data_IF_513439978502
#
_entry.id   IF_513439978502
#
_cell.length_a   1.000
_cell.length_b   1.000
_cell.length_c   1.000
_cell.angle_alpha   90.00
_cell.angle_beta   90.00
_cell.angle_gamma   90.00
#
_symmetry.space_group_name_H-M   'P 1'
#
loop_
_entity.id
_entity.type
_entity.pdbx_description
1 polymer ?
#
# COMPACT_ATOMS: atom_id res chain seq x y z
N UNK A 1 -28.44 26.52 -31.99
CA UNK A 1 -29.49 25.43 -32.68
C UNK A 1 -27.89 24.66 -32.75
N UNK A 2 -28.50 23.51 -31.56
CA UNK A 2 -27.56 22.58 -31.78
C UNK A 2 -28.41 21.27 -32.75
N UNK A 3 -27.76 21.25 -34.06
CA UNK A 3 -28.00 19.90 -34.49
C UNK A 3 -27.75 18.79 -34.71
N UNK A 4 -28.79 18.12 -33.79
CA UNK A 4 -28.92 16.41 -33.75
C UNK A 4 -27.84 16.02 -34.50
N UNK A 5 -26.88 15.53 -33.51
CA UNK A 5 -25.90 14.31 -34.23
C UNK A 5 -25.89 13.12 -33.56
N UNK A 6 -26.76 12.33 -34.95
CA UNK A 6 -26.34 10.49 -34.85
C UNK A 6 -26.54 10.03 -33.52
N UNK A 7 -27.69 9.26 -32.94
CA UNK A 7 -27.66 8.80 -31.78
C UNK A 7 -26.56 7.61 -32.01
N UNK A 8 -25.39 7.72 -31.13
CA UNK A 8 -25.05 6.17 -30.76
C UNK A 8 -25.61 5.39 -30.19
N UNK A 9 -25.58 4.18 -31.30
CA UNK A 9 -26.16 3.10 -30.69
C UNK A 9 -25.52 2.02 -30.53
N UNK A 10 -25.66 1.89 -28.80
CA UNK A 10 -24.58 0.74 -28.46
C UNK A 10 -25.47 -0.67 -28.05
N UNK A 11 -25.05 -1.54 -29.12
CA UNK A 11 -25.90 -2.65 -29.06
C UNK A 11 -25.42 -3.68 -27.77
N UNK A 12 -26.70 -3.59 -26.76
CA UNK A 12 -26.42 -3.95 -25.62
C UNK A 12 -27.12 -5.53 -25.55
N UNK A 13 -25.98 -6.80 -24.82
CA UNK A 13 -26.48 -8.28 -25.54
C UNK A 13 -27.66 -8.01 -25.18
N UNK A 14 -28.14 -9.35 -25.71
CA UNK A 14 -29.99 -9.60 -25.00
C UNK A 14 -29.70 -10.41 -23.89
N UNK A 15 -28.84 -10.72 -23.27
CA UNK A 15 -28.60 -11.49 -22.32
C UNK A 15 -28.24 -10.45 -21.00
N UNK A 16 -28.53 -8.94 -20.89
CA UNK A 16 -28.66 -8.24 -20.37
C UNK A 16 -30.30 -7.78 -20.16
N UNK A 17 -30.24 -7.44 -18.86
CA UNK A 17 -32.01 -6.50 -17.80
C UNK A 17 -31.63 -5.30 -18.70
N UNK A 18 -32.76 -4.93 -19.48
CA UNK A 18 -32.50 -3.14 -19.41
C UNK A 18 -32.48 -2.31 -18.74
N UNK A 19 -33.50 -2.70 -17.52
CA UNK A 19 -33.20 -1.42 -16.16
C UNK A 19 -32.47 -1.84 -15.68
N UNK A 20 -30.86 -2.91 -15.27
CA UNK A 20 -30.08 -3.69 -14.25
C UNK A 20 -28.41 -2.23 -15.71
N UNK A 21 -29.20 -2.00 -16.99
CA UNK A 21 -28.07 -1.56 -17.81
C UNK A 21 -28.29 -0.09 -17.17
N UNK A 22 -29.82 0.26 -16.93
CA UNK A 22 -29.95 2.01 -16.51
C UNK A 22 -29.20 2.55 -15.42
N UNK A 23 -29.63 1.15 -14.48
CA UNK A 23 -28.67 1.48 -13.23
C UNK A 23 -27.66 1.47 -13.43
N UNK A 24 -27.22 0.69 -14.19
CA UNK A 24 -25.12 0.79 -14.45
C UNK A 24 -24.88 2.22 -14.66
N UNK A 25 -25.57 2.40 -15.61
CA UNK A 25 -25.03 3.84 -16.03
C UNK A 25 -25.49 5.47 -14.93
N UNK A 26 -26.51 5.05 -14.49
CA UNK A 26 -26.66 6.12 -12.65
C UNK A 26 -25.47 6.19 -11.71
N UNK A 27 -25.29 4.61 -11.38
CA UNK A 27 -24.21 4.22 -10.80
C UNK A 27 -22.65 4.83 -11.52
N UNK A 28 -22.43 4.63 -12.23
CA UNK A 28 -21.40 5.67 -13.30
C UNK A 28 -21.68 7.00 -13.08
N UNK A 29 -22.39 7.69 -13.06
CA UNK A 29 -22.53 8.95 -12.61
C UNK A 29 -22.68 9.48 -11.41
N UNK A 30 -22.80 8.18 -10.43
CA UNK A 30 -22.71 9.22 -9.15
C UNK A 30 -23.78 8.70 -8.57
N UNK A 31 -24.98 7.85 -8.86
CA UNK A 31 -26.02 7.71 -8.33
C UNK A 31 -25.78 6.75 -7.27
N UNK A 32 -26.61 6.60 -5.58
CA UNK A 32 -25.76 5.22 -4.91
C UNK A 32 -27.67 4.83 -4.54
N UNK A 33 -27.93 3.78 -5.65
CA UNK A 33 -29.27 2.86 -5.33
C UNK A 33 -29.01 2.42 -3.68
N UNK A 34 -30.56 1.70 -3.13
CA UNK A 34 -30.65 0.65 -2.21
C UNK A 34 -30.74 -0.25 -3.26
N UNK A 35 -29.87 -1.57 -3.20
CA UNK A 35 -30.53 -2.86 -4.04
C UNK A 35 -29.78 -3.76 -3.49
N UNK A 36 -30.64 -4.79 -4.03
CA UNK A 36 -30.42 -6.62 -3.79
C UNK A 36 -28.81 -6.59 -3.89
N UNK A 37 -28.54 -7.81 -3.68
CA UNK A 37 -27.04 -8.12 -3.90
C UNK A 37 -27.77 -8.97 -4.81
N UNK A 38 -28.51 -9.24 -5.60
CA UNK A 38 -28.49 -9.87 -6.64
C UNK A 38 -28.48 -8.62 -8.18
N UNK A 39 -28.89 -7.85 -7.85
CA UNK A 39 -29.17 -6.48 -8.53
C UNK A 39 -27.58 -5.79 -8.82
N UNK A 40 -26.83 -6.10 -7.37
CA UNK A 40 -25.15 -5.89 -7.58
C UNK A 40 -24.38 -6.26 -8.99
N UNK A 41 -25.14 -7.83 -8.50
CA UNK A 41 -24.01 -9.18 -9.20
C UNK A 41 -24.68 -8.58 -10.67
N UNK A 42 -26.08 -8.20 -11.04
CA UNK A 42 -26.14 -8.53 -12.56
C UNK A 42 -25.80 -6.98 -13.35
N UNK A 43 -25.27 -5.79 -12.04
CA UNK A 43 -24.70 -4.97 -12.37
C UNK A 43 -23.66 -4.85 -12.72
N UNK A 44 -22.72 -5.57 -11.97
CA UNK A 44 -21.41 -5.60 -12.07
C UNK A 44 -20.88 -6.45 -13.51
N UNK A 45 -21.59 -7.28 -13.97
CA UNK A 45 -21.11 -7.87 -15.18
C UNK A 45 -21.80 -7.05 -16.12
N UNK A 46 -22.23 -5.74 -16.22
CA UNK A 46 -22.77 -5.02 -17.25
C UNK A 46 -21.90 -3.89 -17.14
N UNK A 47 -21.06 -3.26 -16.08
CA UNK A 47 -20.01 -2.38 -16.15
C UNK A 47 -18.74 -3.35 -16.24
N UNK A 48 -18.45 -4.33 -15.84
CA UNK A 48 -17.24 -5.49 -16.28
C UNK A 48 -17.26 -5.28 -17.89
N UNK A 49 -18.18 -5.78 -18.69
CA UNK A 49 -18.13 -5.80 -20.06
C UNK A 49 -17.84 -4.48 -20.86
N UNK A 50 -18.88 -3.25 -20.48
CA UNK A 50 -18.58 -2.14 -20.84
C UNK A 50 -17.42 -1.21 -20.50
N UNK A 51 -16.68 -1.81 -19.45
CA UNK A 51 -15.24 -1.31 -19.07
C UNK A 51 -15.31 -0.41 -18.14
N UNK A 52 -16.29 -0.16 -17.42
CA UNK A 52 -17.28 1.03 -16.33
C UNK A 52 -16.67 0.58 -14.63
N UNK A 53 -15.19 0.63 -14.56
CA UNK A 53 -14.29 -0.16 -13.43
C UNK A 53 -14.41 1.30 -12.18
N UNK A 54 -15.24 2.12 -12.48
CA UNK A 54 -15.51 3.09 -11.26
C UNK A 54 -16.81 2.46 -10.71
N UNK A 55 -18.17 1.73 -11.67
CA UNK A 55 -18.99 1.28 -11.63
C UNK A 55 -18.64 -0.53 -10.63
N UNK A 56 -18.20 -0.91 -11.41
CA UNK A 56 -17.40 -2.16 -10.85
C UNK A 56 -17.01 -2.31 -9.07
N UNK A 57 -16.32 -1.25 -9.11
CA UNK A 57 -15.52 -1.08 -7.32
C UNK A 57 -16.67 -0.68 -6.88
N UNK A 58 -17.75 -0.45 -7.24
CA UNK A 58 -18.96 0.31 -6.52
C UNK A 58 -19.66 -0.58 -5.91
N UNK A 59 -20.06 -1.45 -7.03
CA UNK A 59 -20.70 -2.91 -7.02
C UNK A 59 -19.90 -3.74 -5.69
N UNK A 60 -18.65 -3.95 -5.92
CA UNK A 60 -17.85 -4.85 -4.94
C UNK A 60 -17.72 -4.22 -3.83
N UNK A 61 -17.94 -3.06 -3.40
CA UNK A 61 -17.81 -2.66 -2.04
C UNK A 61 -19.58 -2.26 -1.78
N UNK A 62 -20.67 -2.40 -2.26
CA UNK A 62 -22.27 -3.10 -1.75
C UNK A 62 -21.96 -4.22 -1.48
N UNK A 63 -21.36 -4.99 -2.10
CA UNK A 63 -21.72 -6.69 -1.84
C UNK A 63 -20.87 -7.39 -0.81
N UNK A 64 -20.10 -6.61 -0.67
CA UNK A 64 -18.97 -6.64 0.97
C UNK A 64 -19.98 -6.50 2.27
N UNK A 65 -20.42 -5.26 1.41
CA UNK A 65 -21.42 -4.90 2.79
C UNK A 65 -22.77 -5.48 2.82
N UNK A 66 -23.45 -6.15 2.43
CA UNK A 66 -24.44 -6.98 1.67
C UNK A 66 -24.76 -8.84 2.57
N UNK A 67 -23.10 -9.04 1.79
CA UNK A 67 -23.09 -10.34 1.97
C UNK A 67 -22.64 -10.78 3.38
N UNK A 68 -23.45 -11.32 4.29
CA UNK A 68 -23.22 -11.66 5.31
C UNK A 68 -23.60 -13.19 6.36
N UNK A 69 -23.81 -13.76 5.01
CA UNK A 69 -24.11 -15.56 5.05
C UNK A 69 -23.55 -15.98 4.00
N UNK A 70 -22.21 -17.11 4.27
CA UNK A 70 -21.55 -18.11 3.33
C UNK A 70 -22.05 -19.03 2.49
N UNK A 71 -23.32 -19.15 2.29
CA UNK A 71 -23.96 -20.22 1.68
C UNK A 71 -24.18 -20.12 0.45
N UNK A 72 -23.28 -19.23 -0.33
CA UNK A 72 -22.92 -18.84 -1.90
C UNK A 72 -21.03 -18.89 -2.32
N UNK A 73 -20.47 -19.42 -1.43
CA UNK A 73 -19.27 -19.09 -1.35
C UNK A 73 -18.60 -19.01 -3.04
N UNK A 74 -19.06 -20.43 -3.81
CA UNK A 74 -18.17 -20.70 -4.44
C UNK A 74 -18.45 -20.06 -5.73
N UNK A 75 -20.07 -19.64 -6.19
CA UNK A 75 -20.95 -18.77 -6.59
C UNK A 75 -20.08 -17.10 -6.89
N UNK A 76 -19.73 -16.87 -5.35
CA UNK A 76 -19.16 -15.56 -5.32
C UNK A 76 -17.82 -15.39 -5.55
N UNK A 77 -17.12 -16.30 -5.39
CA UNK A 77 -15.89 -16.08 -6.06
C UNK A 77 -15.61 -16.30 -7.43
N UNK A 78 -16.46 -17.39 -8.14
CA UNK A 78 -16.63 -17.53 -9.86
C UNK A 78 -16.76 -16.02 -10.06
N UNK A 79 -17.56 -15.20 -9.96
CA UNK A 79 -18.10 -13.97 -10.02
C UNK A 79 -16.86 -12.95 -9.74
N UNK A 80 -16.19 -13.12 -8.38
CA UNK A 80 -15.45 -12.00 -8.23
C UNK A 80 -13.83 -12.16 -8.93
N UNK A 81 -13.54 -13.77 -9.35
CA UNK A 81 -12.43 -13.84 -10.84
C UNK A 81 -13.03 -13.16 -11.86
N UNK A 82 -14.60 -13.65 -12.39
CA UNK A 82 -14.92 -13.17 -13.47
C UNK A 82 -14.78 -12.01 -14.33
N UNK A 83 -15.06 -11.07 -12.89
CA UNK A 83 -15.01 -9.64 -13.20
C UNK A 83 -14.44 -8.71 -12.23
N UNK A 84 -13.03 -9.52 -12.07
CA UNK A 84 -11.97 -8.66 -11.69
C UNK A 84 -12.18 -8.14 -10.15
N UNK A 85 -12.74 -8.59 -9.05
CA UNK A 85 -13.30 -7.79 -8.19
C UNK A 85 -12.09 -7.90 -6.40
N UNK A 86 -10.91 -7.67 -7.13
CA UNK A 86 -9.37 -7.88 -6.22
C UNK A 86 -10.09 -7.83 -4.17
N UNK A 87 -11.09 -6.98 -4.24
CA UNK A 87 -11.30 -7.05 -2.26
C UNK A 87 -12.37 -7.47 -2.37
N UNK A 88 -13.60 -8.03 -3.19
CA UNK A 88 -14.17 -9.14 -3.17
C UNK A 88 -14.25 -10.52 -2.92
N UNK A 89 -13.20 -10.76 -3.58
CA UNK A 89 -12.45 -11.96 -3.50
C UNK A 89 -11.29 -11.99 -2.10
N UNK A 90 -11.24 -10.90 -1.67
CA UNK A 90 -10.10 -10.82 -0.75
C UNK A 90 -11.20 -11.08 0.95
N UNK A 91 -12.21 -10.45 0.70
CA UNK A 91 -13.24 -10.49 2.09
C UNK A 91 -13.73 -11.73 1.79
N UNK A 92 -13.91 -12.88 0.65
CA UNK A 92 -14.60 -13.97 0.76
C UNK A 92 -13.34 -14.92 0.95
N UNK A 93 -12.41 -14.93 0.88
CA UNK A 93 -11.17 -15.50 1.48
C UNK A 93 -11.14 -15.42 2.64
N UNK A 94 -11.27 -14.00 3.65
CA UNK A 94 -11.36 -14.09 5.10
C UNK A 94 -12.07 -15.30 5.84
N UNK A 95 -13.79 -15.46 5.06
CA UNK A 95 -14.72 -16.23 5.34
C UNK A 95 -14.50 -17.85 5.39
N UNK A 96 -13.48 -18.31 4.40
CA UNK A 96 -12.82 -19.92 4.60
C UNK A 96 -12.24 -20.24 5.75
N UNK A 97 -12.58 -20.67 6.52
CA UNK A 97 -12.75 -21.64 7.95
C UNK A 97 -11.68 -22.96 7.67
N UNK A 98 -11.48 -23.50 6.72
CA UNK A 98 -10.75 -24.30 6.42
C UNK A 98 -9.74 -25.09 5.30
N UNK A 99 -8.48 -25.07 5.44
CA UNK A 99 -7.89 -25.69 4.04
C UNK A 99 -8.65 -26.84 2.87
N UNK A 100 -9.68 -27.50 3.43
CA UNK A 100 -10.71 -28.38 2.81
C UNK A 100 -11.73 -27.55 2.32
N UNK A 101 -11.88 -26.70 2.76
CA UNK A 101 -12.77 -25.59 1.92
C UNK A 101 -12.73 -25.08 0.87
N UNK A 102 -11.37 -24.40 1.13
CA UNK A 102 -10.51 -23.87 0.01
C UNK A 102 -10.07 -24.79 -1.20
N UNK A 103 -9.80 -25.79 -0.75
CA UNK A 103 -9.36 -26.75 -2.15
C UNK A 103 -10.76 -27.25 -2.84
N UNK A 104 -11.86 -27.25 -2.01
CA UNK A 104 -12.93 -27.71 -2.66
C UNK A 104 -13.55 -26.20 -3.81
N UNK A 105 -13.34 -25.73 -3.24
CA UNK A 105 -13.46 -23.98 -4.02
C UNK A 105 -13.04 -23.73 -4.93
N UNK A 106 -11.65 -24.27 -5.07
CA UNK A 106 -10.31 -24.00 -5.99
C UNK A 106 -10.77 -25.45 -6.99
N UNK A 107 -10.88 -26.61 -6.60
CA UNK A 107 -11.20 -27.63 -7.76
C UNK A 107 -12.66 -27.15 -8.56
N UNK A 108 -13.49 -27.16 -8.34
CA UNK A 108 -14.97 -26.72 -8.69
C UNK A 108 -14.79 -25.24 -9.55
N UNK A 109 -14.31 -24.18 -9.50
CA UNK A 109 -13.27 -23.25 -10.35
C UNK A 109 -12.76 -24.03 -11.17
N UNK A 110 -13.69 -23.90 -12.31
CA UNK A 110 -13.23 -24.38 -13.87
C UNK A 110 -11.57 -23.84 -14.51
N UNK A 111 -10.70 -23.84 -13.61
CA UNK A 111 -9.27 -23.21 -13.68
C UNK A 111 -8.95 -23.23 -15.64
N UNK A 112 -9.47 -24.65 -16.13
CA UNK A 112 -9.53 -24.56 -17.74
C UNK A 112 -10.11 -23.58 -18.72
N UNK A 113 -11.25 -23.75 -18.49
CA UNK A 113 -12.29 -22.56 -19.03
C UNK A 113 -12.06 -21.61 -18.71
N UNK A 114 -11.83 -20.87 -17.89
CA UNK A 114 -11.28 -19.33 -17.58
C UNK A 114 -10.14 -18.69 -18.83
N UNK A 115 -10.54 -17.67 -19.48
CA UNK A 115 -10.61 -18.08 -21.30
C UNK A 115 -8.78 -17.30 -20.85
N UNK A 116 -7.89 -18.48 -21.29
CA UNK A 116 -6.59 -17.80 -22.24
C UNK A 116 -6.57 -16.25 -22.34
N UNK A 117 -7.56 -15.42 -22.66
CA UNK A 117 -7.19 -13.63 -22.90
C UNK A 117 -6.25 -13.31 -21.76
N UNK A 118 -6.94 -13.46 -20.77
CA UNK A 118 -5.46 -12.68 -20.03
C UNK A 118 -4.37 -13.46 -19.30
N UNK A 119 -4.30 -14.69 -19.79
CA UNK A 119 -2.87 -15.30 -19.94
C UNK A 119 -2.10 -15.48 -21.17
N UNK A 120 -2.61 -14.74 -22.21
CA UNK A 120 -2.11 -14.78 -23.49
C UNK A 120 -1.17 -13.73 -24.25
N UNK A 121 -1.13 -12.59 -23.03
CA UNK A 121 -0.01 -11.80 -23.46
C UNK A 121 1.35 -12.33 -22.86
N UNK A 122 2.31 -13.13 -23.04
CA UNK A 122 3.74 -13.33 -23.10
C UNK A 122 4.43 -11.56 -23.03
N UNK A 123 3.81 -10.66 -23.22
CA UNK A 123 4.75 -9.20 -23.17
C UNK A 123 4.25 -8.40 -21.80
N UNK A 124 3.41 -9.50 -20.86
CA UNK A 124 2.99 -9.11 -19.52
C UNK A 124 3.39 -10.16 -18.31
N UNK A 125 4.26 -10.63 -18.53
CA UNK A 125 5.26 -11.52 -18.19
C UNK A 125 6.46 -11.30 -18.05
N UNK A 126 7.05 -12.00 -16.81
CA UNK A 126 8.26 -11.93 -16.64
C UNK A 126 9.03 -13.34 -16.37
N UNK A 127 9.76 -13.69 -16.83
CA UNK A 127 10.59 -15.51 -17.04
C UNK A 127 11.48 -15.46 -16.13
N UNK A 128 11.51 -16.29 -15.09
CA UNK A 128 12.63 -16.49 -13.83
C UNK A 128 13.07 -17.82 -14.59
N UNK A 129 13.90 -18.13 -15.01
CA UNK A 129 14.89 -18.72 -15.86
C UNK A 129 15.57 -19.63 -14.77
N UNK A 130 15.06 -21.13 -14.38
CA UNK A 130 15.86 -22.08 -13.54
C UNK A 130 16.65 -23.27 -13.80
N UNK A 131 16.68 -23.98 -13.34
CA UNK A 131 17.49 -25.01 -13.77
C UNK A 131 17.07 -25.78 -14.48
N UNK A 132 17.29 -26.60 -15.76
CA UNK A 132 17.48 -27.14 -16.60
C UNK A 132 16.21 -27.01 -17.04
N UNK A 133 15.41 -25.99 -17.65
CA UNK A 133 13.85 -25.30 -18.32
C UNK A 133 12.87 -24.96 -17.47
N UNK A 134 13.02 -25.54 -16.54
CA UNK A 134 12.29 -24.97 -15.46
C UNK A 134 11.46 -23.42 -15.31
N UNK A 135 10.55 -23.01 -15.24
CA UNK A 135 10.33 -21.36 -15.99
C UNK A 135 9.23 -21.13 -14.86
N UNK A 136 9.38 -19.81 -13.80
CA UNK A 136 8.44 -19.62 -13.14
C UNK A 136 8.32 -17.87 -13.57
N UNK A 137 7.23 -17.72 -13.67
CA UNK A 137 6.09 -16.94 -14.38
C UNK A 137 5.85 -15.65 -13.30
N UNK A 138 5.96 -14.40 -13.16
CA UNK A 138 5.74 -13.15 -12.61
C UNK A 138 4.75 -12.45 -13.40
N UNK A 139 3.81 -11.59 -12.94
CA UNK A 139 3.40 -10.42 -13.66
C UNK A 139 4.72 -9.00 -13.89
N UNK A 140 4.82 -8.55 -15.10
CA UNK A 140 6.29 -7.90 -15.24
C UNK A 140 5.46 -6.39 -14.49
N UNK A 141 4.51 -5.80 -14.09
CA UNK A 141 4.38 -4.88 -13.54
C UNK A 141 4.49 -5.10 -12.13
N UNK A 142 4.11 -6.57 -12.12
CA UNK A 142 4.71 -6.82 -10.56
C UNK A 142 5.75 -6.71 -9.90
N UNK A 143 6.41 -7.44 -10.55
CA UNK A 143 8.09 -7.77 -10.60
C UNK A 143 8.87 -6.25 -10.61
N UNK A 144 8.56 -5.20 -11.71
CA UNK A 144 9.00 -3.67 -12.05
C UNK A 144 8.68 -3.17 -11.10
N UNK A 145 7.44 -3.56 -10.25
CA UNK A 145 6.65 -2.17 -8.98
C UNK A 145 7.96 -2.52 -7.98
N UNK A 146 8.08 -4.17 -7.47
CA UNK A 146 9.02 -4.34 -6.07
C UNK A 146 10.25 -4.33 -6.51
N UNK A 147 10.96 -4.73 -7.61
CA UNK A 147 12.04 -4.13 -7.90
C UNK A 147 12.48 -3.21 -8.75
N UNK A 148 13.73 -2.48 -8.25
CA UNK A 148 14.61 -1.28 -9.17
C UNK A 148 15.25 -2.14 -10.11
N UNK A 149 16.25 -3.09 -9.13
CA UNK A 149 17.12 -3.47 -10.51
C UNK A 149 16.53 -4.29 -11.30
N UNK A 150 14.98 -4.55 -11.78
CA UNK A 150 14.61 -5.54 -12.16
C UNK A 150 14.06 -4.42 -13.34
N UNK A 151 12.84 -3.44 -12.75
CA UNK A 151 12.23 -2.65 -13.38
C UNK A 151 13.89 -1.36 -14.55
N UNK A 152 14.89 -1.38 -14.07
CA UNK A 152 15.39 -0.74 -15.26
C UNK A 152 16.42 -1.42 -15.92
N UNK A 153 16.27 -2.63 -15.73
CA UNK A 153 16.26 -3.48 -17.32
C UNK A 153 15.48 -3.61 -18.21
N UNK A 154 15.83 -3.54 -19.76
CA UNK A 154 14.99 -3.90 -20.51
C UNK A 154 13.99 -5.36 -20.78
N UNK A 155 15.10 -5.74 -20.34
CA UNK A 155 14.63 -7.15 -20.29
C UNK A 155 13.55 -7.93 -19.37
N UNK A 156 12.99 -8.94 -20.09
CA UNK A 156 11.46 -9.47 -19.45
C UNK A 156 11.91 -10.90 -18.96
N UNK A 157 12.82 -11.17 -18.90
CA UNK A 157 13.58 -12.47 -18.21
C UNK A 157 14.41 -12.20 -17.55
N UNK A 158 14.90 -13.27 -16.20
CA UNK A 158 16.22 -13.25 -15.29
C UNK A 158 16.61 -14.59 -15.27
N UNK A 159 17.51 -15.21 -14.83
CA UNK A 159 18.47 -16.33 -14.51
C UNK A 159 18.02 -16.05 -12.93
N UNK A 160 17.51 -17.38 -12.54
CA UNK A 160 17.69 -17.55 -10.89
C UNK A 160 19.14 -17.78 -10.75
N UNK A 161 20.22 -17.49 -10.07
CA UNK A 161 21.68 -17.91 -9.47
C UNK A 161 21.40 -19.65 -8.80
N UNK A 162 22.01 -20.54 -9.66
CA UNK A 162 22.22 -21.83 -9.16
C UNK A 162 22.40 -21.77 -7.29
N UNK A 163 22.64 -20.74 -6.85
CA UNK A 163 22.64 -21.27 -5.24
C UNK A 163 21.36 -20.95 -4.59
N UNK A 164 20.05 -20.85 -5.11
CA UNK A 164 18.94 -20.71 -5.07
C UNK A 164 18.54 -21.89 -5.13
N UNK A 165 17.53 -22.09 -4.31
CA UNK A 165 16.30 -23.71 -4.83
C UNK A 165 15.36 -23.05 -5.40
N UNK A 166 14.31 -23.87 -6.09
CA UNK A 166 12.62 -23.57 -6.25
C UNK A 166 12.18 -22.54 -5.98
N UNK A 167 12.20 -23.84 -4.82
CA UNK A 167 11.45 -23.95 -3.55
C UNK A 167 11.46 -22.37 -2.81
N UNK A 168 12.91 -22.00 -2.61
CA UNK A 168 13.00 -20.94 -1.30
C UNK A 168 12.85 -19.83 -2.45
N UNK A 169 12.96 -20.17 -3.90
CA UNK A 169 12.79 -18.61 -4.81
C UNK A 169 10.76 -18.87 -4.93
N UNK A 170 10.02 -19.48 -5.22
CA UNK A 170 8.98 -19.59 -5.14
C UNK A 170 8.94 -19.02 -4.00
N UNK A 171 9.26 -19.05 -2.27
CA UNK A 171 8.55 -18.84 -1.57
C UNK A 171 8.73 -17.10 -1.52
N UNK A 172 9.89 -16.57 -2.09
CA UNK A 172 10.17 -15.55 -1.77
C UNK A 172 9.38 -14.33 -2.79
N UNK A 173 8.49 -15.25 -4.36
CA UNK A 173 8.11 -14.53 -5.03
C UNK A 173 6.59 -14.51 -4.48
N UNK A 174 5.76 -15.85 -3.60
CA UNK A 174 4.71 -15.35 -3.14
C UNK A 174 4.81 -14.44 -2.26
N UNK A 175 5.72 -14.09 -1.55
CA UNK A 175 5.82 -12.81 -0.12
C UNK A 175 6.08 -11.83 -1.17
N UNK A 176 6.71 -11.43 -2.06
CA UNK A 176 6.70 -10.44 -3.24
C UNK A 176 4.97 -9.74 -3.44
N UNK A 177 4.46 -11.18 -3.74
CA UNK A 177 3.00 -11.13 -4.42
C UNK A 177 2.17 -10.64 -3.35
N UNK A 178 2.39 -10.50 -1.98
CA UNK A 178 1.65 -10.53 -0.68
C UNK A 178 1.23 -11.42 0.13
N UNK A 179 1.51 -12.71 -0.30
CA UNK A 179 1.24 -13.62 0.67
C UNK A 179 2.41 -13.74 2.40
N UNK A 180 2.22 -14.51 3.16
CA UNK A 180 2.52 -13.79 4.10
C UNK A 180 2.68 -15.75 5.41
N UNK A 181 3.30 -16.31 4.70
CA UNK A 181 3.73 -17.11 4.96
C UNK A 181 4.41 -17.48 6.80
N UNK A 182 3.99 -18.76 7.74
CA UNK A 182 4.88 -18.82 8.44
C UNK A 182 6.09 -19.64 8.38
N UNK A 183 7.37 -19.00 8.70
CA UNK A 183 8.71 -19.47 8.28
C UNK A 183 9.54 -19.47 9.58
N UNK A 184 10.38 -20.81 9.24
CA UNK A 184 11.86 -20.77 10.70
C UNK A 184 12.62 -19.41 10.61
N UNK A 185 13.33 -18.64 11.15
CA UNK A 185 14.68 -18.09 10.77
C UNK A 185 15.73 -18.67 9.81
N UNK A 186 15.72 -20.12 9.73
CA UNK A 186 16.37 -20.26 8.41
C UNK A 186 16.17 -19.92 6.54
N UNK A 187 14.52 -20.27 6.80
CA UNK A 187 13.85 -19.89 5.81
C UNK A 187 14.13 -18.23 5.55
N UNK A 188 13.35 -17.96 6.18
CA UNK A 188 13.52 -16.23 6.57
C UNK A 188 15.17 -15.50 5.86
N UNK A 189 15.97 -16.42 6.58
CA UNK A 189 17.82 -15.33 6.17
C UNK A 189 17.49 -16.14 4.49
N UNK A 190 17.45 -16.82 4.15
CA UNK A 190 17.52 -17.32 2.47
C UNK A 190 16.08 -16.97 1.79
N UNK A 191 15.26 -16.83 2.11
CA UNK A 191 14.61 -15.22 1.52
C UNK A 191 14.71 -14.13 1.55
N UNK A 192 15.30 -13.37 2.31
CA UNK A 192 16.22 -12.36 2.39
C UNK A 192 17.04 -12.38 1.64
N UNK A 193 17.94 -13.43 1.25
CA UNK A 193 19.08 -13.28 0.60
C UNK A 193 18.76 -13.15 -1.11
N UNK A 194 17.56 -13.44 -1.10
CA UNK A 194 17.12 -14.10 -2.41
C UNK A 194 16.47 -12.70 -2.93
N UNK A 195 15.09 -11.85 -1.90
CA UNK A 195 14.85 -11.23 -2.12
C UNK A 195 15.51 -9.37 -2.49
N UNK A 196 17.05 -9.39 -1.61
CA UNK A 196 17.76 -8.71 -2.14
C UNK A 196 18.63 -8.75 -2.73
N UNK A 197 18.88 -9.88 -3.60
CA UNK A 197 19.42 -10.32 -4.53
C UNK A 197 18.56 -9.60 -5.90
N UNK A 198 17.22 -9.85 -5.66
CA UNK A 198 16.39 -9.65 -7.04
C UNK A 198 16.19 -7.87 -6.78
N UNK A 199 15.86 -7.68 -5.64
CA UNK A 199 15.70 -6.27 -5.31
C UNK A 199 14.20 -6.04 -4.79
N UNK A 200 14.08 -7.09 -4.21
CA UNK A 200 12.25 -7.06 -3.43
C UNK A 200 12.51 -6.39 -2.48
N UNK A 201 11.98 -5.01 -2.65
CA UNK A 201 12.61 -4.29 -0.87
C UNK A 201 11.29 -4.49 0.06
N UNK A 202 10.08 -4.91 -0.64
CA UNK A 202 8.70 -4.82 0.00
C UNK A 202 9.45 -6.28 1.06
N UNK A 203 9.30 -7.19 0.24
CA UNK A 203 9.89 -8.80 0.92
C UNK A 203 11.19 -8.76 1.54
N UNK A 204 12.44 -7.78 1.53
CA UNK A 204 12.95 -7.44 2.42
C UNK A 204 12.73 -6.86 3.63
N UNK A 205 12.12 -6.20 3.72
CA UNK A 205 11.45 -5.32 5.02
C UNK A 205 9.94 -5.95 5.88
N UNK A 206 9.14 -7.30 4.87
CA UNK A 206 8.95 -7.93 5.76
C UNK A 206 9.70 -9.42 6.35
N UNK A 207 10.81 -9.98 5.24
CA UNK A 207 11.64 -10.67 6.53
C UNK A 207 12.44 -9.58 7.80
N UNK A 208 12.39 -8.81 7.33
CA UNK A 208 13.44 -7.89 8.56
C UNK A 208 12.36 -7.83 9.74
N UNK A 209 10.72 -7.57 9.54
CA UNK A 209 9.56 -7.14 10.32
C UNK A 209 10.07 -8.66 11.47
N UNK A 210 9.91 -9.85 10.48
CA UNK A 210 9.66 -11.33 11.25
C UNK A 210 10.62 -11.55 11.54
N UNK A 211 11.84 -10.87 11.30
CA UNK A 211 13.06 -11.14 12.22
C UNK A 211 13.21 -10.66 13.46
N UNK A 212 12.58 -9.16 13.26
CA UNK A 212 12.39 -8.27 15.02
C UNK A 212 11.58 -9.05 15.24
N UNK A 213 10.73 -9.69 15.15
CA UNK A 213 8.95 -10.36 16.11
C UNK A 213 9.65 -11.42 16.81
N UNK A 214 10.89 -12.53 16.25
CA UNK A 214 10.99 -13.34 16.60
C UNK A 214 12.53 -13.20 17.55
N UNK A 215 13.19 -12.41 17.59
CA UNK A 215 14.11 -11.99 18.34
C UNK A 215 13.57 -11.23 19.76
N UNK A 216 12.36 -10.34 19.54
CA UNK A 216 12.03 -9.95 20.60
C UNK A 216 11.08 -11.27 21.73
N UNK A 217 10.79 -12.65 21.20
CA UNK A 217 10.82 -13.71 21.55
C UNK A 217 12.07 -14.48 22.43
N UNK A 218 12.93 -14.42 21.64
CA UNK A 218 14.14 -15.39 22.09
C UNK A 218 15.20 -14.73 21.86
N UNK A 219 16.00 -14.39 23.16
CA UNK A 219 17.46 -13.57 23.94
C UNK A 219 19.04 -15.04 22.60
N UNK A 220 18.39 -14.16 21.79
CA UNK A 220 19.39 -15.45 20.73
C UNK A 220 20.60 -14.55 20.36
N UNK A 221 21.71 -15.04 20.20
CA UNK A 221 23.59 -14.14 19.71
C UNK A 221 22.93 -13.38 18.42
N UNK A 222 22.70 -11.78 19.19
CA UNK A 222 22.75 -10.66 18.51
C UNK A 222 23.73 -10.72 17.40
N UNK A 223 24.88 -10.88 17.56
CA UNK A 223 26.38 -10.92 16.28
C UNK A 223 26.35 -11.44 14.65
N UNK A 224 25.65 -12.83 14.87
CA UNK A 224 25.19 -13.42 13.52
C UNK A 224 23.88 -11.95 12.76
N UNK A 225 22.87 -11.75 13.56
CA UNK A 225 21.52 -11.35 12.92
C UNK A 225 21.82 -9.26 12.75
N UNK A 226 23.07 -9.24 13.67
CA UNK A 226 23.24 -7.76 13.01
C UNK A 226 24.06 -7.76 11.52
N UNK A 227 25.04 -8.91 11.76
CA UNK A 227 26.15 -8.88 10.67
C UNK A 227 25.23 -8.93 9.18
N UNK A 228 23.49 -9.80 9.54
CA UNK A 228 23.23 -9.83 8.42
C UNK A 228 22.33 -8.83 8.25
N UNK A 229 21.64 -7.80 9.07
CA UNK A 229 21.15 -6.42 8.73
C UNK A 229 22.22 -6.03 8.32
N UNK A 230 23.01 -5.40 8.39
CA UNK A 230 24.06 -4.59 7.78
C UNK A 230 24.56 -4.99 6.68
N UNK A 231 24.33 -6.06 6.18
CA UNK A 231 25.01 -6.36 4.84
C UNK A 231 23.84 -6.62 3.79
N UNK A 232 22.36 -6.79 4.63
CA UNK A 232 20.85 -6.01 3.80
C UNK A 232 20.43 -5.14 3.44
N UNK A 233 21.29 -4.45 4.56
CA UNK A 233 20.74 -2.43 4.55
C UNK A 233 19.21 -2.80 5.53
N UNK A 234 19.06 -3.82 6.70
CA UNK A 234 18.31 -3.62 7.35
C UNK A 234 18.42 -2.70 8.41
N UNK A 235 17.73 -1.43 7.56
CA UNK A 235 17.86 -0.60 8.88
C UNK A 235 16.86 -0.16 10.10
N UNK A 236 15.92 -0.95 9.76
CA UNK A 236 14.69 -1.00 11.45
C UNK A 236 14.86 -1.82 12.11
N UNK A 237 16.04 -3.16 11.74
CA UNK A 237 16.52 -3.91 12.59
C UNK A 237 18.06 -3.57 13.07
N UNK A 238 18.34 -2.71 12.35
CA UNK A 238 19.60 -2.11 13.05
C UNK A 238 19.67 -1.38 13.89
N UNK A 239 17.95 -0.40 13.88
CA UNK A 239 17.52 0.38 14.83
C UNK A 239 16.99 -0.16 16.25
N UNK A 240 16.56 -1.51 16.17
CA UNK A 240 16.22 -2.24 17.19
C UNK A 240 17.18 -2.53 17.82
N UNK A 241 17.92 -3.34 17.09
CA UNK A 241 19.59 -4.16 17.20
C UNK A 241 19.95 -3.04 18.64
N UNK A 242 20.66 -1.57 18.30
CA UNK A 242 20.88 -0.79 19.24
C UNK A 242 20.05 -0.58 20.25
N UNK A 243 19.12 -0.76 20.58
CA UNK A 243 17.78 -0.81 21.58
C UNK A 243 18.23 -2.06 22.29
N UNK A 244 18.75 -3.07 21.60
CA UNK A 244 18.95 -4.52 22.50
C UNK A 244 19.98 -4.30 23.61
N UNK A 245 21.42 -3.48 23.49
CA UNK A 245 22.30 -2.85 24.17
C UNK A 245 22.05 -2.57 25.51
N UNK A 246 20.43 -2.45 26.09
CA UNK A 246 19.78 -1.82 27.03
C UNK A 246 20.28 -0.57 27.24
N UNK A 247 20.35 0.37 26.17
CA UNK A 247 20.53 2.10 26.23
C UNK A 247 20.24 2.75 25.08
N UNK A 248 18.99 3.38 25.60
CA UNK A 248 18.59 4.30 23.97
C UNK A 248 19.32 5.36 24.20
N UNK A 249 20.09 5.91 22.95
CA UNK A 249 20.58 7.23 23.06
C UNK A 249 19.38 8.47 22.55
N UNK A 250 18.83 8.90 23.94
CA UNK A 250 18.18 10.10 23.88
C UNK A 250 18.45 11.29 22.92
N UNK A 251 18.11 12.28 22.16
CA UNK A 251 18.45 13.41 21.99
C UNK A 251 18.88 14.71 23.32
N UNK A 252 19.80 15.39 23.46
CA UNK A 252 20.39 16.13 24.55
C UNK A 252 19.09 16.98 25.27
N UNK A 253 18.08 17.35 24.38
CA UNK A 253 16.47 17.77 24.49
C UNK A 253 15.89 16.70 25.60
N UNK A 254 16.17 15.82 26.31
CA UNK A 254 15.34 14.90 26.43
C UNK A 254 14.50 15.09 27.76
N UNK A 255 13.18 15.07 27.48
CA UNK A 255 12.70 15.72 28.38
C UNK A 255 11.69 14.07 29.10
N UNK A 256 11.51 13.55 30.08
CA UNK A 256 11.12 12.31 29.97
C UNK A 256 9.42 12.47 30.03
N UNK A 257 9.04 13.29 30.40
CA UNK A 257 6.86 13.83 30.53
C UNK A 257 7.06 13.85 28.69
N UNK A 258 7.72 14.53 27.81
CA UNK A 258 7.23 14.73 26.86
C UNK A 258 7.28 13.10 26.35
N UNK A 259 8.18 12.74 26.52
CA UNK A 259 8.52 11.11 25.71
C UNK A 259 7.15 10.26 26.29
N UNK A 260 7.07 10.02 27.33
CA UNK A 260 5.84 9.64 27.77
C UNK A 260 4.68 9.63 27.04
N UNK A 261 4.13 11.11 26.76
CA UNK A 261 3.02 11.37 25.83
C UNK A 261 3.36 10.80 24.46
N UNK A 262 4.38 11.09 23.72
CA UNK A 262 4.74 10.83 22.82
C UNK A 262 4.34 9.25 22.19
N UNK A 263 5.00 8.00 23.41
CA UNK A 263 4.53 6.96 23.70
C UNK A 263 3.05 6.71 23.50
N UNK A 264 2.78 7.64 24.56
CA UNK A 264 0.86 7.40 25.03
C UNK A 264 -0.01 7.59 23.58
N UNK A 265 0.59 8.69 22.86
CA UNK A 265 -0.29 8.93 21.77
C UNK A 265 0.33 7.90 20.16
N UNK A 266 1.45 7.14 20.59
CA UNK A 266 1.68 6.14 19.56
C UNK A 266 0.87 4.63 20.17
N UNK A 267 0.48 5.01 21.32
CA UNK A 267 -0.32 3.70 21.14
C UNK A 267 -2.09 4.38 21.23
N UNK A 268 -2.85 5.22 20.94
CA UNK A 268 -3.62 5.77 20.55
C UNK A 268 -4.37 6.65 21.56
N UNK A 269 -3.87 7.01 22.86
CA UNK A 269 -4.07 8.13 23.51
C UNK A 269 -4.24 9.49 22.90
N UNK A 270 -5.32 9.98 22.92
CA UNK A 270 -5.70 11.46 22.84
C UNK A 270 -5.58 12.59 23.27
N UNK A 271 -4.37 12.88 24.31
CA UNK A 271 -4.38 13.72 25.22
C UNK A 271 -4.27 15.15 24.57
N UNK A 272 -5.39 16.00 25.48
CA UNK A 272 -5.11 17.25 25.20
C UNK A 272 -3.79 18.03 25.83
N UNK A 273 -3.36 18.42 24.31
CA UNK A 273 -1.71 19.39 24.94
C UNK A 273 -1.49 20.85 23.99
N UNK A 274 -0.95 21.87 24.34
CA UNK A 274 -0.63 22.73 23.73
C UNK A 274 0.18 22.55 22.63
N UNK A 275 0.10 23.95 21.39
CA UNK A 275 0.67 23.40 20.49
C UNK A 275 2.25 23.28 20.78
N UNK A 276 2.57 24.44 21.77
CA UNK A 276 4.11 23.74 22.36
C UNK A 276 4.37 22.64 22.32
N UNK A 277 3.83 22.01 23.84
CA UNK A 277 3.86 20.50 23.42
C UNK A 277 4.14 19.35 22.81
N UNK A 278 2.72 20.04 21.43
CA UNK A 278 2.92 19.22 20.37
C UNK A 278 4.20 19.17 19.51
N UNK A 279 4.60 20.72 19.64
CA UNK A 279 5.93 20.45 18.67
C UNK A 279 7.47 20.03 19.10
N UNK A 280 7.41 19.54 20.85
CA UNK A 280 8.23 18.65 21.49
C UNK A 280 8.06 17.55 21.03
N UNK A 281 6.74 17.01 21.31
CA UNK A 281 6.56 15.56 20.82
C UNK A 281 6.79 15.26 19.49
N UNK A 282 6.73 15.83 18.24
CA UNK A 282 7.15 15.52 17.17
C UNK A 282 8.54 15.06 17.08
N UNK A 283 9.45 16.10 17.40
CA UNK A 283 10.80 15.84 17.80
C UNK A 283 11.28 14.85 18.06
N UNK A 284 10.56 14.31 19.66
CA UNK A 284 10.98 12.72 19.61
C UNK A 284 10.22 11.95 18.70
N UNK A 285 9.24 11.69 18.46
CA UNK A 285 8.38 11.32 17.41
C UNK A 285 8.84 10.57 16.15
N UNK A 286 9.86 12.01 15.35
CA UNK A 286 10.42 11.97 14.43
C UNK A 286 11.54 11.44 14.84
N UNK A 287 12.59 11.52 15.80
CA UNK A 287 14.06 10.70 16.22
C UNK A 287 13.58 9.22 16.59
N UNK A 288 12.55 8.74 16.96
CA UNK A 288 12.18 7.15 17.09
C UNK A 288 11.49 6.87 15.74
N UNK A 289 10.69 7.65 14.96
CA UNK A 289 10.10 6.78 13.97
C UNK A 289 8.54 6.43 14.32
N UNK A 290 7.84 7.55 14.73
CA UNK A 290 6.46 6.80 15.53
C UNK A 290 5.76 8.11 14.46
N UNK A 291 5.46 7.33 13.23
CA UNK A 291 4.90 8.01 11.79
C UNK A 291 3.23 8.11 12.49
N UNK A 292 2.80 7.55 13.03
CA UNK A 292 1.31 7.38 13.55
C UNK A 292 1.32 8.40 14.63
N UNK A 293 2.04 9.10 15.57
CA UNK A 293 2.52 10.20 16.40
C UNK A 293 2.23 11.34 16.05
N UNK A 294 3.81 11.79 15.13
CA UNK A 294 3.42 12.93 14.13
C UNK A 294 2.82 13.27 13.38
N UNK A 295 1.59 12.32 12.87
CA UNK A 295 0.21 12.71 12.13
C UNK A 295 -0.77 12.97 13.37
N UNK A 296 -1.11 12.33 14.38
CA UNK A 296 -1.91 13.03 15.23
C UNK A 296 -1.56 14.25 15.85
N UNK A 297 -0.32 14.70 15.99
CA UNK A 297 0.53 15.76 16.55
C UNK A 297 -0.40 16.93 15.27
N UNK A 298 0.32 16.45 13.72
CA UNK A 298 -0.05 17.19 12.76
C UNK A 298 -1.39 18.14 12.75
N UNK A 299 -2.48 16.52 13.05
CA UNK A 299 -4.05 16.78 12.78
C UNK A 299 -4.05 18.31 14.09
N UNK A 300 -3.70 18.00 15.30
CA UNK A 300 -4.10 18.52 16.62
C UNK A 300 -3.42 20.28 15.90
N UNK A 301 -2.39 20.10 15.52
CA UNK A 301 -1.76 21.55 15.09
C UNK A 301 -2.52 22.56 14.41
N UNK A 302 -3.55 21.34 12.92
CA UNK A 302 -4.31 22.34 12.17
C UNK A 302 -5.27 22.83 13.02
N UNK A 303 -6.06 21.64 13.82
CA UNK A 303 -7.43 22.16 14.47
C UNK A 303 -7.29 23.26 15.25
N UNK A 304 -6.19 23.59 16.37
CA UNK A 304 -5.88 24.03 17.19
C UNK A 304 -5.48 25.69 16.36
N UNK A 305 -4.76 26.06 14.95
CA UNK A 305 -4.55 27.04 13.96
C UNK A 305 -5.45 26.86 13.10
N UNK A 306 -6.62 27.46 13.24
CA UNK A 306 -7.43 27.69 12.09
C UNK A 306 -6.82 28.91 11.09
N UNK A 307 -6.36 29.45 11.85
CA UNK A 307 -5.51 30.74 10.47
C UNK A 307 -4.36 30.84 11.31
N UNK A 308 -3.13 29.82 10.63
CA UNK A 308 -1.93 29.83 10.85
C UNK A 308 -1.00 30.64 10.71
N UNK A 309 0.01 31.24 11.78
CA UNK A 309 0.97 32.34 11.58
C UNK A 309 1.51 31.94 10.36
N UNK A 310 1.88 32.24 9.44
CA UNK A 310 2.99 32.35 8.61
C UNK A 310 4.42 32.46 8.68
N UNK A 311 4.66 31.91 9.70
CA UNK A 311 6.54 32.08 10.21
C UNK A 311 6.88 31.11 9.47
N UNK A 312 8.31 31.82 9.64
CA UNK A 312 9.08 30.70 8.70
C UNK A 312 9.61 29.65 9.62
N UNK A 313 9.66 29.47 11.08
CA UNK A 313 9.77 28.32 11.78
C UNK A 313 9.07 27.38 11.62
N UNK A 314 7.58 27.53 11.43
CA UNK A 314 5.92 26.59 10.81
C UNK A 314 6.65 25.94 9.21
N UNK A 315 7.41 26.53 8.69
CA UNK A 315 7.29 26.08 7.20
C UNK A 315 8.69 24.98 6.94
N UNK A 316 9.50 25.23 8.34
CA UNK A 316 11.18 24.43 8.39
C UNK A 316 10.65 23.35 9.31
N UNK A 317 9.85 23.22 10.10
CA UNK A 317 9.04 22.21 10.86
C UNK A 317 8.30 20.97 10.22
N UNK A 318 7.80 21.92 9.43
CA UNK A 318 6.23 21.05 8.33
C UNK A 318 7.87 20.12 7.38
N UNK A 319 9.10 20.64 7.01
CA UNK A 319 9.71 20.22 6.10
C UNK A 319 10.54 19.53 7.21
N UNK A 320 10.80 19.33 8.21
CA UNK A 320 12.10 18.65 8.53
C UNK A 320 11.21 16.82 9.02
N UNK A 321 9.54 17.51 9.16
CA UNK A 321 9.28 16.19 10.06
C UNK A 321 8.06 16.11 9.46
N UNK A 322 8.26 16.10 7.78
CA UNK A 322 7.60 15.52 6.50
C UNK A 322 5.93 15.88 6.68
N UNK A 323 5.44 16.94 7.04
CA UNK A 323 3.96 17.31 8.11
C UNK A 323 3.01 17.49 6.38
N UNK A 324 3.25 16.68 5.82
CA UNK A 324 2.41 17.10 4.35
C UNK A 324 0.94 17.98 4.81
N UNK A 325 0.15 17.49 5.50
CA UNK A 325 -1.11 18.11 6.11
C UNK A 325 -0.57 19.56 6.55
N UNK A 326 -0.47 19.61 7.53
CA UNK A 326 0.08 20.73 8.12
C UNK A 326 1.24 22.42 6.99
N UNK A 327 1.42 21.38 6.24
CA UNK A 327 2.34 22.23 5.22
C UNK A 327 1.33 22.77 4.59
N UNK A 328 0.72 21.74 4.16
CA UNK A 328 -0.52 22.35 2.69
C UNK A 328 -1.59 22.80 3.49
N UNK A 329 -1.86 23.12 4.75
CA UNK A 329 -2.31 24.10 5.44
C UNK A 329 -1.74 25.15 5.79
N UNK A 330 -0.54 25.27 5.92
CA UNK A 330 0.26 26.57 5.77
C UNK A 330 0.15 27.51 4.82
N UNK A 331 0.29 26.66 3.25
CA UNK A 331 0.64 26.83 1.72
C UNK A 331 -1.12 27.64 1.32
N UNK A 332 -2.36 27.38 2.07
CA UNK A 332 -3.33 27.52 1.15
C UNK A 332 -3.58 29.19 1.60
N UNK A 333 -3.42 29.96 2.84
CA UNK A 333 -2.86 31.01 3.42
C UNK A 333 -2.16 31.70 3.00
N UNK A 334 -1.15 31.48 2.14
CA UNK A 334 -0.38 32.35 1.55
C UNK A 334 -1.12 33.17 0.36
N UNK A 335 -0.64 34.41 0.37
CA UNK A 335 -1.64 35.06 -0.49
C UNK A 335 -1.10 35.87 -1.70
N UNK A 336 0.29 35.75 -1.80
CA UNK A 336 1.34 36.72 -2.97
C UNK A 336 2.55 35.31 -3.30
N UNK A 337 2.57 35.24 -4.45
CA UNK A 337 3.69 34.81 -5.55
C UNK A 337 4.94 35.60 -4.05
N UNK A 338 5.23 36.64 -3.82
CA UNK A 338 6.30 36.85 -3.19
C UNK A 338 6.42 36.89 -2.34
N UNK A 339 5.41 36.11 -1.53
CA UNK A 339 5.63 35.49 -0.10
C UNK A 339 5.87 34.45 -0.15
N UNK A 340 5.76 33.56 -1.09
CA UNK A 340 5.55 32.35 -1.64
C UNK A 340 7.52 32.14 -1.94
N UNK A 341 8.04 32.69 -2.42
CA UNK A 341 9.70 33.01 -2.82
C UNK A 341 10.22 33.30 -2.13
N UNK A 342 9.73 34.39 -1.07
CA UNK A 342 10.60 34.32 0.40
C UNK A 342 10.92 33.42 1.26
N UNK A 343 9.50 32.49 0.91
CA UNK A 343 9.76 31.24 1.97
C UNK A 343 10.95 30.39 1.48
N UNK A 344 10.57 30.15 0.01
CA UNK A 344 11.46 28.88 -0.43
C UNK A 344 12.84 29.19 -0.79
N UNK A 345 13.11 30.66 -0.53
CA UNK A 345 14.97 30.65 -0.33
C UNK A 345 15.13 30.16 0.55
N UNK A 346 14.75 30.52 1.99
CA UNK A 346 15.38 30.19 2.92
C UNK A 346 15.06 28.73 3.78
N UNK A 347 13.92 27.46 2.66
CA UNK A 347 14.14 26.59 2.69
C UNK A 347 15.04 25.25 2.44
N UNK A 348 15.76 24.72 3.08
CA UNK A 348 16.44 23.56 2.30
C UNK A 348 15.46 22.91 1.13
N UNK A 349 15.51 23.45 -0.28
CA UNK A 349 15.32 22.34 -1.26
C UNK A 349 15.66 20.69 -1.19
N UNK A 350 16.68 20.90 -0.98
CA UNK A 350 17.62 19.52 -1.06
C UNK A 350 16.92 18.63 -0.06
N UNK A 351 16.58 18.90 1.49
CA UNK A 351 15.72 18.52 2.27
C UNK A 351 14.44 18.00 2.17
N UNK A 352 13.79 18.27 1.20
CA UNK A 352 12.28 18.50 1.01
C UNK A 352 12.22 17.22 0.56
N UNK A 353 10.97 16.69 0.61
CA UNK A 353 10.31 15.47 0.18
C UNK A 353 9.86 16.00 -1.43
N UNK A 354 9.59 15.16 -2.29
CA UNK A 354 8.97 15.18 -3.82
C UNK A 354 7.65 15.48 -3.81
N UNK A 355 6.48 15.02 -2.90
CA UNK A 355 5.69 15.22 -2.42
C UNK A 355 5.36 17.11 -1.88
N UNK A 356 6.59 17.15 -0.70
CA UNK A 356 6.45 19.03 -0.66
C UNK A 356 7.11 19.95 -1.33
N UNK A 357 7.90 19.56 -2.39
CA UNK A 357 8.21 20.37 -3.86
C UNK A 357 6.96 20.16 -4.40
N UNK A 358 6.26 19.16 -5.20
CA UNK A 358 5.10 19.47 -5.47
C UNK A 358 3.71 20.49 -5.22
N UNK A 359 3.93 20.54 -3.80
CA UNK A 359 3.11 21.54 -3.02
C UNK A 359 3.07 22.91 -3.24
N UNK A 360 4.44 23.29 -3.40
CA UNK A 360 5.05 24.46 -3.24
C UNK A 360 4.72 24.81 -5.05
N UNK A 361 4.97 23.91 -5.83
CA UNK A 361 4.84 24.67 -7.01
C UNK A 361 3.14 24.23 -7.31
N UNK A 362 2.52 23.46 -6.79
CA UNK A 362 1.10 23.71 -7.37
C UNK A 362 0.46 25.05 -6.45
N UNK A 363 1.04 25.38 -5.51
CA UNK A 363 0.81 26.53 -5.18
C UNK A 363 1.44 27.86 -5.57
N UNK A 364 2.41 28.01 -6.41
CA UNK A 364 3.13 28.46 -7.25
C UNK A 364 1.96 29.26 -8.13
N UNK A 365 1.49 28.08 -8.88
CA UNK A 365 0.42 27.98 -10.74
C UNK A 365 -0.73 28.33 -9.85
N UNK A 366 -0.88 28.62 -8.76
CA UNK A 366 -2.37 28.79 -8.08
C UNK A 366 -3.00 30.36 -7.94
N UNK A 367 -1.04 30.95 -7.41
CA UNK A 367 -1.08 31.93 -6.86
C UNK A 367 -0.85 33.25 -8.12
#
# INVERSE_FOLDING_TARGET
>A
MISYSKGLWVRVPKSFIPEDFVMCLQITHGVRPQLTAEEFRSIAKIAFHFGFSNTVRYCEEQLIKINEQPNLIIKNFKMAVNFNMERYMIHLLIHIVSAKQLINILSKLDLEGMSSESMKDQDNMFDFIIRRGSYLYGHKQIVKFHSKKISDSNKDWIRVPNSITDDDFVICLQITHGARPHMTVGELEIVLKTAFHFGFSSTVRYCEQQLIEMDAQIKVKLTRKIKLAVKFNMERYLKISDLHKGWVRVPKSFNPGDFVMCLQITHGVRPQLSAGELERIIGFASHFGFTNAIRYCEGRLIEMKKQPELKMRNFKMAVKYNMKRYMIHLLIHIKSAKQLVNILSKLNLEEMSSESMKAFAAKIFSL
#
